data_IF_328538162464
#
_entry.id   IF_328538162464
#
_cell.length_a   1.000
_cell.length_b   1.000
_cell.length_c   1.000
_cell.angle_alpha   90.00
_cell.angle_beta   90.00
_cell.angle_gamma   90.00
#
_symmetry.space_group_name_H-M   'P 1'
#
loop_
_entity.id
_entity.type
_entity.pdbx_description
1 polymer ?
#
# COMPACT_ATOMS: atom_id res chain seq x y z
N UNK A 1 7.03 -18.13 17.33
CA UNK A 1 7.74 -16.76 16.06
C UNK A 1 7.06 -15.55 17.10
N UNK A 2 7.19 -14.66 17.08
CA UNK A 2 7.42 -13.65 18.62
C UNK A 2 5.68 -12.93 18.45
N UNK A 3 5.09 -13.46 19.80
CA UNK A 3 3.80 -12.77 20.33
C UNK A 3 4.04 -11.03 20.09
N UNK A 4 5.50 -10.56 20.18
CA UNK A 4 5.56 -9.25 20.12
C UNK A 4 5.02 -8.46 19.00
N UNK A 5 4.66 -8.32 18.37
CA UNK A 5 3.46 -7.74 17.20
C UNK A 5 1.80 -8.09 17.37
N UNK A 6 1.96 -8.81 18.32
CA UNK A 6 0.02 -8.97 18.76
C UNK A 6 -0.67 -9.39 17.55
N UNK A 7 -0.35 -9.98 16.24
CA UNK A 7 -0.87 -9.95 15.04
C UNK A 7 -1.82 -11.53 14.81
N UNK A 8 -1.42 -12.89 15.70
CA UNK A 8 -1.81 -13.92 15.90
C UNK A 8 -3.55 -13.97 15.72
N UNK A 9 -3.76 -14.50 15.06
CA UNK A 9 -5.34 -14.74 15.24
C UNK A 9 -6.38 -13.57 14.34
N UNK A 10 -6.40 -12.29 13.97
CA UNK A 10 -6.36 -11.77 13.53
C UNK A 10 -6.56 -11.81 12.04
N UNK A 11 -7.81 -10.77 11.32
CA UNK A 11 -8.14 -11.05 9.77
C UNK A 11 -7.71 -9.61 9.71
N UNK A 12 -7.08 -10.04 8.24
CA UNK A 12 -6.53 -8.34 7.20
C UNK A 12 -7.54 -8.85 5.77
N UNK A 13 -8.11 -8.03 5.27
CA UNK A 13 -8.15 -7.69 4.12
C UNK A 13 -7.11 -6.56 3.30
N UNK A 14 -6.65 -7.49 2.11
CA UNK A 14 -5.60 -6.97 1.69
C UNK A 14 -6.32 -6.76 0.19
N UNK A 15 -6.55 -5.45 -0.62
CA UNK A 15 -6.22 -4.92 -1.64
C UNK A 15 -5.16 -4.64 -2.53
N UNK A 16 -5.58 -5.35 -4.00
CA UNK A 16 -4.07 -5.84 -5.30
C UNK A 16 -2.92 -6.67 -4.47
N UNK A 17 -4.08 -7.74 -3.46
CA UNK A 17 -3.07 -8.57 -3.51
C UNK A 17 -2.65 -9.68 -4.35
N UNK A 18 -2.97 -9.64 -5.48
CA UNK A 18 -2.16 -11.02 -6.82
C UNK A 18 -0.94 -10.58 -6.82
N UNK A 19 0.05 -9.27 -6.47
CA UNK A 19 1.19 -8.97 -6.86
C UNK A 19 1.47 -8.16 -6.15
N UNK A 20 3.06 -7.95 -5.86
CA UNK A 20 3.94 -6.56 -6.05
C UNK A 20 3.61 -6.39 -4.34
N UNK A 21 3.26 -5.48 -3.61
CA UNK A 21 3.57 -5.02 -2.48
C UNK A 21 2.30 -5.56 -2.18
N UNK A 22 1.19 -5.53 -2.11
CA UNK A 22 0.26 -6.03 -1.97
C UNK A 22 0.26 -7.62 -1.46
N UNK A 23 0.60 -8.46 -2.47
CA UNK A 23 1.60 -9.40 -2.28
C UNK A 23 2.38 -10.25 -1.15
N UNK A 24 3.24 -9.36 -0.94
CA UNK A 24 4.23 -9.22 -0.20
C UNK A 24 3.81 -9.27 1.13
N UNK A 25 2.84 -8.28 1.18
CA UNK A 25 2.30 -8.02 2.78
C UNK A 25 1.10 -8.24 2.62
N UNK A 26 0.21 -9.76 2.06
CA UNK A 26 -0.31 -10.89 2.48
C UNK A 26 0.38 -12.26 3.35
N UNK A 27 2.01 -11.72 2.00
CA UNK A 27 2.82 -13.31 2.89
C UNK A 27 3.16 -12.88 4.32
N UNK A 28 3.57 -11.49 4.55
CA UNK A 28 3.93 -11.72 5.65
C UNK A 28 3.00 -11.08 6.81
N UNK A 29 1.87 -10.62 6.58
CA UNK A 29 0.91 -10.61 7.81
C UNK A 29 0.45 -12.40 7.79
N UNK A 30 0.75 -13.19 6.82
CA UNK A 30 0.20 -14.92 7.11
C UNK A 30 1.41 -15.68 7.49
N UNK A 31 2.48 -14.96 7.77
CA UNK A 31 3.59 -15.42 8.15
C UNK A 31 3.83 -15.20 10.06
N UNK A 32 3.05 -14.12 10.17
CA UNK A 32 2.24 -14.01 11.83
C UNK A 32 1.18 -14.53 11.94
N UNK A 33 0.50 -14.98 11.70
CA UNK A 33 -0.67 -15.80 11.96
C UNK A 33 -1.96 -15.19 11.85
N UNK A 34 -1.94 -14.13 10.55
CA UNK A 34 -2.85 -13.52 10.27
C UNK A 34 -3.81 -14.34 9.18
N UNK A 35 -5.23 -14.62 9.17
CA UNK A 35 -5.72 -14.48 8.19
C UNK A 35 -6.02 -13.48 7.32
N UNK A 36 -5.69 -13.83 6.16
CA UNK A 36 -5.78 -12.87 4.94
C UNK A 36 -6.70 -12.67 3.87
N UNK A 37 -7.44 -12.08 3.84
CA UNK A 37 -8.49 -12.38 2.72
C UNK A 37 -8.08 -11.11 1.56
N UNK A 38 -7.39 -12.08 0.39
CA UNK A 38 -6.45 -11.52 -0.52
C UNK A 38 -7.65 -10.99 -1.49
N UNK A 39 -7.91 -9.80 -1.83
CA UNK A 39 -8.46 -9.39 -3.31
C UNK A 39 -7.50 -9.06 -4.40
N UNK A 40 -8.24 -9.07 -5.91
CA UNK A 40 -7.48 -8.78 -6.60
C UNK A 40 -8.72 -8.79 -8.31
N UNK A 41 -8.55 -8.02 -9.01
CA UNK A 41 -9.43 -8.40 -10.13
C UNK A 41 -9.16 -9.09 -11.01
N UNK A 42 -7.80 -9.90 -10.96
CA UNK A 42 -7.23 -11.37 -11.86
C UNK A 42 -7.49 -12.52 -10.81
N UNK A 43 -7.78 -13.33 -10.83
CA UNK A 43 -8.31 -14.54 -10.44
C UNK A 43 -7.20 -15.47 -10.43
N UNK A 44 -6.50 -15.47 -11.30
CA UNK A 44 -5.24 -16.56 -11.32
C UNK A 44 -4.63 -15.75 -10.29
N UNK A 45 -4.40 -14.65 -10.54
CA UNK A 45 -3.57 -13.75 -9.66
C UNK A 45 -3.67 -14.24 -7.97
N UNK A 46 -5.04 -13.87 -7.50
CA UNK A 46 -5.63 -14.41 -6.04
C UNK A 46 -5.62 -15.62 -6.11
N UNK A 47 -5.71 -16.72 -6.56
CA UNK A 47 -5.50 -18.02 -6.62
C UNK A 47 -3.80 -18.57 -6.40
N UNK A 48 -3.07 -18.15 -6.95
CA UNK A 48 -1.89 -18.04 -6.90
C UNK A 48 -1.31 -17.35 -5.45
N UNK A 49 -1.81 -16.14 -5.20
CA UNK A 49 -0.94 -15.78 -3.88
C UNK A 49 -2.31 -17.07 -2.93
N UNK A 50 -3.52 -17.26 -2.98
CA UNK A 50 -4.09 -18.04 -1.74
C UNK A 50 -2.87 -19.26 -1.69
N UNK A 51 -2.74 -20.04 -2.25
CA UNK A 51 -1.81 -21.24 -2.34
C UNK A 51 -0.65 -21.09 -2.28
N UNK A 52 0.27 -19.90 -2.47
CA UNK A 52 1.38 -19.71 -1.95
C UNK A 52 0.64 -19.21 -0.21
N UNK A 53 0.39 -18.83 0.07
CA UNK A 53 0.35 -18.39 1.79
C UNK A 53 -0.25 -19.87 1.96
N UNK A 54 -1.15 -20.57 1.79
CA UNK A 54 -1.36 -22.15 2.66
C UNK A 54 0.05 -23.19 2.29
N UNK A 55 1.02 -23.25 0.83
CA UNK A 55 1.56 -23.51 0.78
C UNK A 55 3.22 -23.79 2.01
N UNK A 56 3.04 -21.99 2.62
CA UNK A 56 3.48 -21.75 3.30
C UNK A 56 3.12 -21.84 5.16
N UNK A 57 1.91 -22.79 5.14
CA UNK A 57 1.43 -23.18 6.09
C UNK A 57 0.65 -21.65 6.45
N UNK A 58 0.02 -21.29 6.49
CA UNK A 58 -0.88 -19.97 7.09
C UNK A 58 -2.36 -20.37 5.95
N UNK A 59 -3.42 -18.93 6.46
CA UNK A 59 -4.57 -18.99 6.35
C UNK A 59 -4.67 -18.06 5.27
N UNK A 60 -5.30 -18.08 4.03
CA UNK A 60 -6.03 -16.91 3.03
C UNK A 60 -7.25 -17.64 2.62
N UNK A 61 -8.11 -16.83 2.03
CA UNK A 61 -9.17 -16.52 1.25
C UNK A 61 -9.14 -15.58 0.20
N UNK A 62 -9.21 -16.59 -0.77
CA UNK A 62 -9.35 -15.63 -2.31
C UNK A 62 -10.51 -14.74 -2.56
N UNK A 63 -11.02 -13.93 -3.18
CA UNK A 63 -11.73 -12.89 -3.51
C UNK A 63 -11.45 -12.12 -4.58
N UNK A 64 -12.34 -12.11 -5.69
CA UNK A 64 -12.47 -11.89 -6.85
C UNK A 64 -13.02 -10.28 -7.06
N UNK A 65 -12.00 -9.31 -6.72
CA UNK A 65 -12.90 -8.23 -6.93
C UNK A 65 -12.29 -6.79 -7.47
N UNK A 66 -13.00 -5.54 -8.15
CA UNK A 66 -12.58 -4.63 -8.94
C UNK A 66 -12.90 -3.36 -7.41
N UNK A 67 -11.93 -2.93 -6.87
CA UNK A 67 -11.79 -1.99 -5.81
C UNK A 67 -12.88 -0.87 -6.54
N UNK A 68 -12.81 -0.38 -7.79
CA UNK A 68 -13.60 0.41 -8.60
C UNK A 68 -14.79 0.15 -8.61
N UNK A 69 -15.69 -0.75 -8.14
CA UNK A 69 -17.04 -1.33 -8.01
C UNK A 69 -17.30 -1.77 -6.68
N UNK A 70 -18.37 -0.71 -6.32
CA UNK A 70 -19.08 -0.72 -4.94
C UNK A 70 -19.46 -1.75 -4.51
N UNK A 71 -20.70 -2.67 -5.40
CA UNK A 71 -21.38 -3.57 -5.29
C UNK A 71 -20.52 -4.66 -4.86
N UNK A 72 -19.19 -5.12 -6.05
CA UNK A 72 -18.60 -6.23 -5.23
C UNK A 72 -18.07 -5.84 -4.03
N UNK A 73 -17.46 -4.95 -3.37
CA UNK A 73 -16.63 -4.34 -2.23
C UNK A 73 -17.63 -4.77 -1.21
N UNK A 74 -19.22 -4.56 -1.66
CA UNK A 74 -20.28 -4.68 -0.13
C UNK A 74 -20.16 -6.01 -0.44
N UNK A 75 -20.41 -6.90 -1.66
CA UNK A 75 -20.82 -8.30 -1.57
C UNK A 75 -19.29 -9.34 -0.57
N UNK A 76 -18.15 -8.64 -0.87
CA UNK A 76 -16.80 -9.05 -0.22
C UNK A 76 -17.30 -8.31 1.31
N UNK A 77 -17.31 -8.05 1.66
CA UNK A 77 -17.79 -7.22 2.91
C UNK A 77 -18.52 -8.55 3.69
N UNK A 78 -20.20 -8.44 3.21
CA UNK A 78 -20.93 -9.06 3.79
C UNK A 78 -19.85 -10.44 3.81
N UNK A 79 -19.56 -11.46 2.97
CA UNK A 79 -19.00 -12.45 3.69
C UNK A 79 -17.74 -12.71 4.41
N UNK A 80 -17.37 -11.57 4.90
CA UNK A 80 -15.96 -11.53 6.03
C UNK A 80 -16.79 -11.15 7.13
N UNK A 81 -16.75 -12.07 8.21
CA UNK A 81 -17.15 -12.05 9.40
C UNK A 81 -16.69 -10.58 10.54
N UNK A 82 -14.99 -10.54 10.48
CA UNK A 82 -14.02 -9.78 11.12
C UNK A 82 -13.04 -9.19 10.17
N UNK A 83 -12.89 -8.07 10.46
CA UNK A 83 -11.88 -7.13 10.13
C UNK A 83 -11.33 -6.52 11.03
N UNK A 84 -9.64 -7.30 10.97
CA UNK A 84 -8.69 -5.89 12.63
C UNK A 84 -8.07 -5.60 11.53
N UNK A 85 -7.65 -5.60 10.10
CA UNK A 85 -6.57 -4.60 9.37
C UNK A 85 -7.27 -4.61 8.12
N UNK A 86 -7.08 -3.55 7.49
CA UNK A 86 -7.55 -3.06 6.24
C UNK A 86 -6.44 -2.29 5.70
N UNK A 87 -5.86 -3.39 4.49
CA UNK A 87 -4.91 -2.70 3.44
C UNK A 87 -5.13 -2.44 1.71
N UNK A 88 -4.94 -1.04 2.24
CA UNK A 88 -5.34 -0.51 0.96
C UNK A 88 -3.79 -0.37 -0.32
N UNK A 89 -3.72 -1.54 -1.26
CA UNK A 89 -2.84 -1.54 -1.85
C UNK A 89 -2.79 -1.59 -3.37
N UNK A 90 -3.85 -1.84 -3.74
CA UNK A 90 -4.83 -1.62 -5.19
C UNK A 90 -3.89 -0.14 -5.90
N UNK A 91 -3.69 -0.58 -6.81
CA UNK A 91 -3.15 0.59 -7.86
C UNK A 91 -2.44 0.56 -8.77
N UNK A 92 -2.33 1.68 -9.61
CA UNK A 92 -1.63 1.51 -11.15
C UNK A 92 -0.97 3.18 -11.44
N UNK A 93 -0.32 3.08 -12.57
CA UNK A 93 0.16 4.28 -13.13
C UNK A 93 0.11 4.41 -14.19
N UNK A 94 0.11 5.47 -14.70
CA UNK A 94 -0.02 5.76 -16.51
C UNK A 94 0.38 7.08 -16.70
N UNK A 95 1.69 6.78 -17.31
CA UNK A 95 2.73 8.39 -17.55
C UNK A 95 1.77 9.03 -18.35
N UNK A 96 2.05 10.26 -18.70
CA UNK A 96 1.77 11.21 -19.33
C UNK A 96 1.66 12.90 -18.40
N UNK A 97 1.81 13.94 -19.34
CA UNK A 97 2.04 15.10 -18.79
C UNK A 97 0.58 15.79 -18.13
N UNK A 98 0.80 16.17 -17.07
CA UNK A 98 -1.00 16.45 -16.29
C UNK A 98 -1.31 17.67 -17.61
N UNK A 99 -0.89 18.42 -18.21
CA UNK A 99 -1.67 19.23 -19.26
C UNK A 99 -2.32 18.71 -20.38
N UNK A 100 -1.76 17.50 -20.90
CA UNK A 100 -2.28 16.51 -21.92
C UNK A 100 -3.38 15.42 -21.51
N UNK A 101 -4.01 15.43 -20.08
CA UNK A 101 -4.11 14.35 -19.96
C UNK A 101 -5.98 14.56 -20.21
N UNK A 102 -6.76 13.77 -20.64
CA UNK A 102 -8.01 13.74 -21.07
C UNK A 102 -8.57 13.38 -19.38
N UNK A 103 -9.90 14.12 -19.22
CA UNK A 103 -11.03 14.06 -18.39
C UNK A 103 -10.70 12.55 -17.89
N UNK A 104 -10.75 11.31 -18.92
CA UNK A 104 -11.35 10.11 -18.96
C UNK A 104 -10.16 9.37 -17.89
N UNK A 105 -8.74 9.91 -18.63
CA UNK A 105 -7.44 9.33 -17.94
C UNK A 105 -7.59 10.10 -16.76
N UNK A 106 -7.48 11.18 -16.55
CA UNK A 106 -7.77 11.42 -15.36
C UNK A 106 -8.78 10.65 -13.97
N UNK A 107 -9.92 10.71 -14.68
CA UNK A 107 -10.45 9.96 -13.93
C UNK A 107 -10.58 8.62 -13.41
N UNK A 108 -9.91 7.82 -14.65
CA UNK A 108 -9.86 6.30 -14.78
C UNK A 108 -8.80 6.00 -13.41
N UNK A 109 -7.56 6.75 -13.13
CA UNK A 109 -6.79 6.91 -12.25
C UNK A 109 -6.99 6.95 -10.89
N UNK A 110 -8.15 8.28 -10.51
CA UNK A 110 -8.20 8.42 -9.05
C UNK A 110 -9.28 7.53 -8.95
N UNK A 111 -10.00 6.75 -10.14
CA UNK A 111 -11.39 5.72 -9.45
C UNK A 111 -10.50 4.61 -9.01
N UNK A 112 -9.06 3.91 -9.23
CA UNK A 112 -8.65 2.97 -8.74
C UNK A 112 -8.12 3.41 -7.68
N UNK A 113 -7.18 4.85 -7.62
CA UNK A 113 -5.76 4.75 -6.45
C UNK A 113 -6.33 5.58 -5.24
N UNK A 114 -7.87 6.46 -5.23
CA UNK A 114 -8.27 7.38 -4.65
C UNK A 114 -9.73 6.68 -4.39
N UNK A 115 -10.86 6.80 -4.59
CA UNK A 115 -11.55 6.40 -5.03
C UNK A 115 -11.88 4.98 -4.24
N UNK A 116 -11.27 3.94 -4.83
CA UNK A 116 -11.26 2.72 -4.37
C UNK A 116 -11.19 2.47 -3.09
N UNK A 117 -9.42 3.09 -2.56
CA UNK A 117 -9.56 3.29 -1.29
C UNK A 117 -10.77 4.09 -0.15
N UNK A 118 -11.10 4.70 -0.51
CA UNK A 118 -12.33 5.63 0.15
C UNK A 118 -13.33 4.31 0.22
N UNK A 119 -13.70 3.70 -1.09
CA UNK A 119 -15.04 2.95 -0.93
C UNK A 119 -14.17 1.47 -0.36
N UNK A 120 -13.09 0.89 -0.24
CA UNK A 120 -12.70 0.02 1.02
C UNK A 120 -12.97 0.77 2.29
N UNK A 121 -12.56 1.77 2.13
CA UNK A 121 -11.82 2.44 3.89
C UNK A 121 -13.62 2.33 4.50
N UNK A 122 -14.63 2.93 3.87
CA UNK A 122 -15.86 3.32 3.93
C UNK A 122 -16.46 1.92 4.43
N UNK A 123 -16.45 0.85 3.55
CA UNK A 123 -17.19 -0.41 3.79
C UNK A 123 -16.84 -0.89 4.89
N UNK A 124 -15.27 -1.54 5.24
CA UNK A 124 -14.85 -2.23 5.70
C UNK A 124 -14.71 -1.18 7.53
N UNK A 125 -14.93 -0.11 7.67
CA UNK A 125 -14.95 1.13 8.95
C UNK A 125 -15.87 -0.27 9.97
N UNK A 126 -17.52 -0.79 9.79
CA UNK A 126 -17.67 -1.23 10.96
C UNK A 126 -16.81 -2.14 11.31
N UNK A 127 -16.53 -3.22 10.63
CA UNK A 127 -16.06 -4.74 10.97
C UNK A 127 -14.79 -3.92 11.59
N UNK A 128 -14.00 -2.76 11.21
CA UNK A 128 -12.54 -2.44 12.15
C UNK A 128 -13.17 -1.97 13.81
N UNK A 129 -14.60 -1.00 13.64
CA UNK A 129 -14.74 -0.74 14.69
C UNK A 129 -15.23 -1.29 15.93
N UNK A 130 -15.83 -2.47 15.27
CA UNK A 130 -16.07 -4.06 15.60
C UNK A 130 -15.04 -4.63 16.12
N UNK A 131 -14.28 -4.41 15.64
CA UNK A 131 -12.94 -5.26 16.23
C UNK A 131 -12.31 -4.70 17.44
N UNK A 132 -12.81 -3.60 17.96
CA UNK A 132 -12.41 -2.69 18.67
C UNK A 132 -10.68 -2.38 18.87
N UNK A 133 -9.95 -3.00 18.00
CA UNK A 133 -8.81 -2.11 17.83
C UNK A 133 -8.28 -2.82 15.78
N UNK A 134 -8.61 -1.59 15.44
CA UNK A 134 -8.77 -1.66 13.75
C UNK A 134 -7.44 -1.10 13.17
N UNK A 135 -7.18 -1.78 12.31
CA UNK A 135 -6.04 -0.64 11.59
C UNK A 135 -6.01 -0.80 9.74
N UNK A 136 -6.32 0.54 9.71
CA UNK A 136 -6.08 0.93 8.26
C UNK A 136 -4.81 1.13 7.71
N UNK A 137 -4.16 0.97 6.82
CA UNK A 137 -2.62 0.97 6.02
C UNK A 137 -3.46 1.31 4.44
N UNK A 138 -2.89 2.56 4.34
CA UNK A 138 -2.89 3.01 2.31
C UNK A 138 -1.56 2.91 2.26
N UNK A 139 -1.62 2.18 0.99
CA UNK A 139 0.08 2.49 0.31
C UNK A 139 -0.40 3.77 -0.61
N UNK A 140 0.30 4.50 0.32
CA UNK A 140 0.65 6.28 -0.59
C UNK A 140 2.26 5.92 -1.53
N UNK A 141 2.73 7.38 -1.26
CA UNK A 141 4.24 7.27 -2.70
C UNK A 141 4.55 8.34 -2.04
N UNK A 142 6.22 8.50 -2.04
CA UNK A 142 6.72 9.44 -2.15
C UNK A 142 6.31 10.82 -3.20
N UNK A 143 5.57 10.36 -3.82
CA UNK A 143 5.30 11.07 -4.81
C UNK A 143 3.88 11.81 -4.46
N UNK A 144 3.39 11.66 -2.84
CA UNK A 144 2.39 12.88 -2.61
C UNK A 144 2.84 13.95 -2.28
N UNK A 145 3.93 13.80 -1.67
CA UNK A 145 4.98 14.92 -1.26
C UNK A 145 6.13 15.52 -2.44
N UNK A 146 6.51 14.83 -3.07
CA UNK A 146 7.72 15.14 -4.04
C UNK A 146 7.33 14.43 -5.58
N UNK A 147 6.14 14.95 -6.33
CA UNK A 147 5.89 15.23 -7.67
C UNK A 147 6.86 14.67 -8.35
N UNK A 148 6.72 13.33 -9.30
CA UNK A 148 7.40 13.34 -10.47
C UNK A 148 6.69 13.99 -11.43
N UNK A 149 7.14 14.60 -12.44
CA UNK A 149 6.70 15.05 -13.74
C UNK A 149 6.37 13.80 -14.87
N UNK A 150 5.45 13.80 -15.80
CA UNK A 150 4.56 13.27 -16.57
C UNK A 150 4.31 11.71 -15.98
N UNK A 151 3.95 11.93 -14.75
CA UNK A 151 3.24 10.41 -13.78
C UNK A 151 1.99 10.86 -13.97
N UNK A 152 1.19 11.54 -14.36
CA UNK A 152 -0.10 11.89 -14.51
C UNK A 152 -0.94 12.23 -13.52
N UNK A 153 -2.22 11.68 -13.15
CA UNK A 153 -2.92 12.22 -12.06
C UNK A 153 -2.19 11.30 -10.84
N UNK A 154 -1.40 10.58 -11.14
CA UNK A 154 -0.52 9.82 -9.88
C UNK A 154 -0.32 10.53 -8.71
N UNK A 155 0.59 11.06 -8.99
CA UNK A 155 0.81 12.20 -7.99
C UNK A 155 -0.25 12.56 -6.61
N UNK A 156 -1.08 13.15 -7.20
CA UNK A 156 -2.84 13.72 -6.87
C UNK A 156 -2.95 12.95 -5.70
N UNK A 157 -3.40 11.86 -6.87
CA UNK A 157 -4.69 10.44 -6.25
C UNK A 157 -3.35 10.05 -4.67
N UNK A 158 -2.11 10.27 -4.65
CA UNK A 158 -1.47 9.68 -3.78
C UNK A 158 -1.35 10.72 -2.86
N UNK A 159 -1.36 11.85 -3.01
CA UNK A 159 -1.78 13.01 -1.88
C UNK A 159 -3.24 12.97 -1.25
N UNK A 160 -3.68 12.40 -2.15
CA UNK A 160 -5.60 12.66 -1.88
C UNK A 160 -5.43 11.34 -1.04
N UNK A 161 -4.77 9.50 -1.31
CA UNK A 161 -4.76 9.44 0.27
C UNK A 161 -4.52 9.70 1.17
N UNK A 162 -2.99 10.50 1.27
CA UNK A 162 -2.55 10.89 2.82
C UNK A 162 -3.31 11.60 3.54
N UNK A 163 -4.05 12.50 2.50
CA UNK A 163 -4.92 13.55 3.57
C UNK A 163 -6.25 12.47 3.92
N UNK A 164 -6.88 11.83 3.27
CA UNK A 164 -8.06 10.61 3.49
C UNK A 164 -7.88 10.39 4.89
N UNK A 165 -6.50 9.51 4.52
CA UNK A 165 -5.98 8.43 6.12
C UNK A 165 -5.67 9.60 6.92
N UNK A 166 -5.40 10.93 7.10
CA UNK A 166 -5.62 11.81 7.94
C UNK A 166 -7.16 12.33 8.68
N UNK A 167 -7.62 12.65 8.07
CA UNK A 167 -9.19 12.55 7.69
C UNK A 167 -9.66 11.41 8.93
N UNK A 168 -9.66 9.87 7.76
CA UNK A 168 -10.09 8.85 8.85
C UNK A 168 -9.39 8.68 10.31
N UNK A 169 -8.13 9.10 10.57
CA UNK A 169 -7.27 8.87 11.70
C UNK A 169 -8.16 9.97 12.94
N UNK A 170 -8.21 11.07 12.62
CA UNK A 170 -9.31 11.86 13.23
C UNK A 170 -10.59 11.75 13.93
N UNK A 171 -11.97 11.19 12.79
CA UNK A 171 -12.72 10.78 12.78
C UNK A 171 -13.18 9.64 13.41
N UNK A 172 -11.87 8.40 13.06
CA UNK A 172 -12.56 7.36 13.55
C UNK A 172 -11.33 6.88 15.19
N UNK A 173 -10.50 7.53 15.32
CA UNK A 173 -9.62 7.20 16.53
C UNK A 173 -10.49 7.12 17.65
N UNK A 174 -11.23 8.13 18.17
CA UNK A 174 -12.18 7.16 19.18
C UNK A 174 -12.89 6.37 19.52
N UNK A 175 -13.04 5.38 18.17
CA UNK A 175 -13.77 4.67 17.49
C UNK A 175 -12.98 3.07 17.68
N UNK A 176 -11.73 3.65 18.46
CA UNK A 176 -10.66 2.19 18.37
C UNK A 176 -10.12 1.69 16.95
N UNK A 177 -9.91 3.20 15.82
CA UNK A 177 -9.42 2.51 14.39
C UNK A 177 -8.39 3.37 14.18
N UNK A 178 -7.04 3.08 13.97
CA UNK A 178 -5.85 3.60 13.62
C UNK A 178 -6.57 3.67 11.99
N UNK A 179 -5.82 4.80 11.48
CA UNK A 179 -5.53 5.21 9.72
C UNK A 179 -3.96 5.54 9.53
N UNK A 180 -3.38 4.89 8.84
CA UNK A 180 -1.88 5.80 8.14
C UNK A 180 -1.38 5.35 7.04
N UNK A 181 -0.48 6.03 6.53
CA UNK A 181 -0.34 5.71 5.29
C UNK A 181 1.31 5.28 5.05
N UNK A 182 1.55 4.53 4.11
CA UNK A 182 3.03 4.05 3.63
C UNK A 182 3.19 4.57 2.49
N UNK A 183 4.52 5.43 2.58
CA UNK A 183 5.23 6.26 1.33
C UNK A 183 6.70 5.65 0.81
N UNK A 184 6.25 4.50 -0.44
CA UNK A 184 7.17 3.98 -0.65
C UNK A 184 8.07 4.97 -1.50
N UNK A 185 9.21 4.50 -1.45
CA UNK A 185 9.96 5.02 -2.47
C UNK A 185 10.51 4.54 -4.00
N UNK A 186 11.26 4.24 -4.44
CA UNK A 186 11.30 2.99 -5.48
C UNK A 186 10.96 1.63 -5.20
N UNK A 187 10.67 0.93 -5.76
CA UNK A 187 10.16 -0.37 -5.65
C UNK A 187 9.94 -1.21 -6.67
N UNK A 188 10.80 -2.37 -6.51
CA UNK A 188 10.87 -3.14 -8.01
C UNK A 188 9.51 -3.97 -7.54
N UNK A 189 8.52 -4.21 -8.51
CA UNK A 189 7.17 -4.65 -8.82
C UNK A 189 7.09 -5.40 -10.47
N UNK A 190 6.29 -6.22 -10.16
CA UNK A 190 5.52 -6.32 -11.40
C UNK A 190 5.08 -5.27 -12.57
N UNK A 191 4.51 -4.02 -11.96
CA UNK A 191 4.50 -2.72 -12.73
C UNK A 191 5.52 -2.39 -12.76
N UNK A 192 6.41 -2.03 -12.44
CA UNK A 192 7.95 -1.52 -12.29
C UNK A 192 9.10 -1.95 -13.44
N UNK A 193 8.73 -3.60 -13.42
CA UNK A 193 9.85 -4.58 -13.84
C UNK A 193 10.40 -4.35 -15.19
N UNK A 194 9.54 -3.33 -16.46
CA UNK A 194 10.17 -3.21 -17.40
C UNK A 194 11.04 -1.78 -17.62
N UNK A 195 10.65 -0.70 -16.04
CA UNK A 195 11.63 -0.10 -16.68
C UNK A 195 13.00 -0.54 -16.26
N UNK A 196 13.22 -1.58 -15.64
CA UNK A 196 14.62 -1.84 -14.93
C UNK A 196 15.53 -3.18 -16.26
N UNK A 197 14.63 -3.14 -17.06
CA UNK A 197 15.16 -4.00 -18.57
C UNK A 197 15.82 -3.12 -19.56
N UNK A 198 16.14 -1.48 -19.41
CA UNK A 198 16.30 -0.69 -20.05
C UNK A 198 18.02 -0.05 -19.79
N UNK A 199 18.96 -0.75 -20.48
CA UNK A 199 19.85 0.02 -20.57
C UNK A 199 20.98 -0.20 -19.09
N UNK A 200 21.04 0.85 -18.42
CA UNK A 200 21.51 1.37 -16.85
C UNK A 200 20.92 1.75 -16.23
N UNK A 201 19.39 1.64 -16.15
CA UNK A 201 18.14 2.19 -15.42
C UNK A 201 18.31 1.63 -13.95
N UNK A 202 18.83 0.09 -13.89
CA UNK A 202 18.94 -0.77 -12.80
C UNK A 202 19.88 -0.18 -11.81
N UNK A 203 20.52 0.16 -12.17
CA UNK A 203 22.20 0.77 -11.80
C UNK A 203 21.98 2.00 -11.21
N UNK A 204 21.21 2.88 -12.21
CA UNK A 204 21.33 4.18 -12.11
C UNK A 204 20.05 4.20 -10.47
N UNK A 205 19.25 3.86 -10.65
CA UNK A 205 18.14 3.77 -9.40
C UNK A 205 18.71 3.44 -8.27
N UNK A 206 19.34 2.26 -8.50
CA UNK A 206 20.05 1.76 -7.08
C UNK A 206 21.03 2.68 -6.33
N UNK A 207 21.95 3.54 -7.25
CA UNK A 207 22.91 4.50 -6.48
C UNK A 207 21.80 5.75 -6.66
N UNK A 208 20.84 6.05 -6.82
CA UNK A 208 20.29 7.13 -6.37
C UNK A 208 19.63 7.04 -5.09
N UNK A 209 19.47 5.74 -4.64
CA UNK A 209 19.13 5.74 -3.68
C UNK A 209 20.26 5.24 -2.08
N UNK A 210 20.04 6.24 -0.97
CA UNK A 210 20.83 6.41 -0.11
C UNK A 210 21.42 5.18 0.67
N UNK A 211 20.87 3.93 0.63
CA UNK A 211 21.04 2.99 0.92
C UNK A 211 21.55 2.22 0.36
N UNK A 212 21.45 2.37 -0.70
CA UNK A 212 22.14 2.17 -2.32
C UNK A 212 21.74 0.84 -3.38
N UNK A 213 20.46 0.30 -2.71
CA UNK A 213 19.68 -0.54 -3.82
C UNK A 213 18.29 0.06 -3.63
N UNK A 214 17.50 -0.50 -4.95
CA UNK A 214 16.10 0.05 -4.51
C UNK A 214 15.49 -0.83 -4.09
N UNK A 215 13.86 -0.92 -3.40
CA UNK A 215 13.19 -1.26 -2.37
C UNK A 215 12.90 -2.60 -3.23
N UNK A 216 12.71 -4.24 -2.23
CA UNK A 216 11.66 -4.95 -2.66
C UNK A 216 10.80 -4.78 -1.97
N UNK A 217 9.05 -5.29 -2.36
CA UNK A 217 7.75 -5.58 -2.07
C UNK A 217 7.95 -6.17 -0.05
N UNK A 218 8.72 -6.94 -0.06
CA UNK A 218 9.41 -7.67 1.16
C UNK A 218 9.69 -5.84 2.49
N UNK A 219 10.10 -5.08 1.56
CA UNK A 219 10.43 -3.79 2.59
C UNK A 219 9.35 -3.13 3.07
N UNK A 220 8.70 -3.35 2.64
CA UNK A 220 7.19 -2.25 2.81
C UNK A 220 6.22 -2.94 3.34
N UNK A 221 5.90 -4.56 3.34
CA UNK A 221 5.73 -5.24 4.05
C UNK A 221 5.51 -5.33 5.27
N UNK A 222 7.52 -5.13 5.79
CA UNK A 222 7.59 -5.42 7.16
C UNK A 222 7.04 -3.45 7.79
N UNK A 223 7.11 -3.03 7.53
CA UNK A 223 6.43 -1.61 7.93
C UNK A 223 5.14 -1.32 7.63
N UNK A 224 4.44 -2.08 7.02
CA UNK A 224 2.90 -2.55 6.90
C UNK A 224 2.11 -3.18 8.13
N UNK A 225 3.26 -4.49 8.44
CA UNK A 225 2.98 -5.41 9.40
C UNK A 225 3.25 -4.83 10.82
N UNK A 226 4.16 -3.73 10.92
CA UNK A 226 4.32 -3.13 11.82
C UNK A 226 3.25 -1.95 12.16
N UNK A 227 2.82 -1.51 11.28
CA UNK A 227 1.45 -0.61 11.80
C UNK A 227 0.34 -1.24 11.80
N UNK A 228 -0.12 -2.20 11.27
CA UNK A 228 -0.43 -2.96 11.52
C UNK A 228 -0.76 -3.82 12.89
N UNK A 229 0.41 -3.61 13.51
CA UNK A 229 0.67 -4.94 15.13
C UNK A 229 -0.11 -3.54 15.80
N UNK A 230 0.39 -4.00 17.26
CA UNK A 230 -0.31 -3.63 18.29
C UNK A 230 1.02 -2.74 18.60
N UNK A 231 2.08 -2.83 18.17
CA UNK A 231 3.26 -1.86 18.40
C UNK A 231 3.03 -0.73 18.09
N UNK A 232 2.07 -0.04 16.96
CA UNK A 232 1.91 1.11 16.20
C UNK A 232 0.58 1.17 16.91
N UNK A 233 0.39 0.88 18.36
CA UNK A 233 -1.13 1.59 18.89
C UNK A 233 -1.24 3.05 19.20
N UNK A 234 -0.15 3.93 19.31
CA UNK A 234 0.10 4.73 19.32
C UNK A 234 0.29 5.92 18.16
N UNK A 235 0.13 5.33 17.02
CA UNK A 235 0.37 5.99 15.66
C UNK A 235 -0.81 5.39 14.56
N UNK A 236 -1.32 7.02 14.61
CA UNK A 236 -2.66 7.00 13.81
C UNK A 236 -2.00 8.46 12.71
N UNK A 237 -2.85 8.84 12.04
CA UNK A 237 -2.52 9.87 10.62
C UNK A 237 -0.85 10.12 10.51
N UNK A 238 -0.49 9.13 10.46
CA UNK A 238 1.00 9.22 10.56
C UNK A 238 1.09 8.72 8.53
N UNK A 239 2.33 8.82 7.96
CA UNK A 239 2.35 9.39 6.88
C UNK A 239 3.92 8.59 6.83
N UNK A 240 4.59 7.35 6.98
CA UNK A 240 5.70 6.95 6.98
C UNK A 240 6.05 6.58 5.70
N UNK A 241 6.88 7.29 5.57
CA UNK A 241 8.09 7.72 4.11
C UNK A 241 9.44 6.34 4.26
N UNK A 242 9.15 5.17 3.22
CA UNK A 242 10.04 3.40 3.53
C UNK A 242 10.28 3.93 1.90
N UNK A 243 11.45 4.87 1.79
CA UNK A 243 12.27 4.90 0.79
C UNK A 243 14.06 4.71 0.60
N UNK A 244 14.63 4.89 1.32
CA UNK A 244 15.79 4.21 1.37
C UNK A 244 16.49 5.78 1.74
N UNK A 245 16.14 6.30 2.23
CA UNK A 245 16.45 7.95 2.19
C UNK A 245 16.25 8.94 0.56
N UNK A 246 15.72 8.48 -0.31
CA UNK A 246 15.76 8.70 -1.38
C UNK A 246 15.50 10.03 -1.55
N UNK A 247 13.98 10.89 -0.94
CA UNK A 247 13.36 11.63 -1.04
C UNK A 247 14.37 12.82 -0.21
N UNK A 248 15.63 12.87 0.38
CA UNK A 248 16.14 13.23 1.09
C UNK A 248 17.23 14.21 0.43
N UNK A 249 17.43 13.53 -0.91
CA UNK A 249 18.32 13.90 -1.66
C UNK A 249 18.69 15.08 -2.81
N UNK A 250 17.79 15.91 -2.52
CA UNK A 250 17.87 16.99 -2.90
C UNK A 250 18.73 18.19 -3.21
N UNK A 251 19.41 17.91 -2.44
CA UNK A 251 20.20 19.24 -2.19
C UNK A 251 21.75 17.79 -2.54
N UNK A 252 21.77 16.64 -2.44
CA UNK A 252 22.76 16.19 -3.83
C UNK A 252 23.05 16.55 -5.13
N UNK A 253 22.10 17.07 -5.75
CA UNK A 253 22.39 17.27 -6.98
C UNK A 253 22.99 18.91 -7.32
N UNK A 254 23.08 19.72 -6.15
CA UNK A 254 23.61 20.86 -5.79
C UNK A 254 25.19 20.98 -5.67
N UNK A 255 25.86 21.32 -6.34
CA UNK A 255 27.45 21.65 -6.01
C UNK A 255 28.06 22.37 -4.59
N UNK A 256 28.68 21.37 -3.95
CA UNK A 256 28.86 22.59 -3.13
C UNK A 256 30.59 21.83 -2.63
N UNK A 257 31.37 23.11 -3.07
CA UNK A 257 33.03 22.79 -2.91
C UNK A 257 33.10 22.96 -1.03
N UNK A 258 33.82 21.68 -0.92
CA UNK A 258 34.10 22.00 0.79
C UNK A 258 33.11 21.20 1.85
N UNK A 259 32.47 19.91 0.65
CA UNK A 259 31.15 19.65 1.91
C UNK A 259 31.18 17.97 1.01
N UNK A 260 32.23 17.50 0.92
CA UNK A 260 32.56 16.20 0.41
C UNK A 260 32.13 16.00 -1.20
N UNK A 261 32.66 15.32 -1.73
CA UNK A 261 32.71 15.16 -3.37
C UNK A 261 31.71 14.18 -3.04
#
# INVERSE_FOLDING_TARGET
MSQWLGLSGRTAVITGAGGGIGKAVALELSANGVHCNVLDRASELVDATVAEIAGNGGQATGHVCDVTDEAAIEAVAASIKTCDILVNAAGLVRPGALADLTTVEWNDLLKVNLTGYFLMARTFTPHLIASGNGSMIHIASISSTNPQGSSGAYSVSKAGVVVMSKQLAFELGSKGVRSNTVSPGLVRTPMTEAYYQVGDVAQRRDAAVPVGRVAKPDDIADVVTFLASDRARYITGADLVADGGFSQTLMSSVPRPGFGD
#
